data_IF_549565453860
#
_entry.id   IF_549565453860
#
_cell.length_a   1.000
_cell.length_b   1.000
_cell.length_c   1.000
_cell.angle_alpha   90.00
_cell.angle_beta   90.00
_cell.angle_gamma   90.00
#
_symmetry.space_group_name_H-M   'P 1'
#
loop_
_entity.id
_entity.type
_entity.pdbx_description
1 polymer ?
#
# COMPACT_ATOMS: atom_id res chain seq x y z
N UNK A 1 13.13 26.10 7.34
CA UNK A 1 12.94 25.07 6.38
C UNK A 1 11.68 24.69 6.28
N UNK A 2 11.51 24.28 4.45
CA UNK A 2 10.14 23.87 4.03
C UNK A 2 9.32 22.98 4.23
N UNK A 3 8.00 22.33 4.30
CA UNK A 3 7.50 21.34 4.18
C UNK A 3 6.57 21.64 3.14
N UNK A 4 6.05 20.29 2.49
CA UNK A 4 5.13 20.86 1.65
C UNK A 4 3.33 19.81 1.70
N UNK A 5 2.48 20.58 1.52
CA UNK A 5 1.16 20.87 2.04
C UNK A 5 0.07 20.29 1.30
N UNK A 6 -1.01 19.57 1.33
CA UNK A 6 -1.91 19.89 0.22
C UNK A 6 -2.99 20.92 1.10
N UNK A 7 -3.35 21.68 0.32
CA UNK A 7 -4.28 23.25 0.56
C UNK A 7 -5.51 23.02 0.35
N UNK A 8 -5.74 21.92 -1.05
CA UNK A 8 -6.82 21.88 -1.42
C UNK A 8 -6.73 20.73 -2.76
N UNK A 9 -7.84 20.43 -3.39
CA UNK A 9 -7.74 19.33 -3.82
C UNK A 9 -6.20 18.93 -5.04
N UNK A 10 -5.75 18.14 -5.32
CA UNK A 10 -4.81 18.86 -6.32
C UNK A 10 -3.71 20.17 -6.04
N UNK A 11 -4.01 20.63 -5.14
CA UNK A 11 -2.83 21.70 -4.73
C UNK A 11 -1.93 21.67 -3.95
N UNK A 12 -0.66 22.13 -4.11
CA UNK A 12 0.23 21.96 -2.94
C UNK A 12 1.28 22.88 -3.15
N UNK A 13 1.43 23.54 -1.98
CA UNK A 13 2.07 24.87 -1.50
C UNK A 13 3.38 24.26 -0.44
N UNK A 14 3.92 24.83 -0.45
CA UNK A 14 5.29 25.03 0.37
C UNK A 14 5.24 26.42 1.33
N UNK A 15 5.00 25.51 2.71
CA UNK A 15 5.37 26.45 3.82
C UNK A 15 6.31 26.17 5.20
N UNK A 16 6.99 27.37 5.68
CA UNK A 16 7.56 27.48 6.38
C UNK A 16 7.62 26.68 7.93
N UNK A 17 8.31 25.72 8.63
CA UNK A 17 8.30 24.77 9.61
C UNK A 17 9.51 25.01 10.42
N UNK A 18 9.43 24.68 11.99
CA UNK A 18 10.06 24.47 12.64
C UNK A 18 10.07 23.46 13.60
N UNK A 19 11.14 22.87 13.20
CA UNK A 19 11.57 21.73 14.44
C UNK A 19 10.93 22.21 16.30
N UNK A 20 10.35 20.86 16.57
CA UNK A 20 10.31 21.45 18.41
C UNK A 20 10.97 20.60 18.80
N UNK A 21 11.62 21.01 20.17
CA UNK A 21 12.51 20.50 21.26
C UNK A 21 12.43 18.81 21.01
N UNK A 22 13.44 17.94 20.78
CA UNK A 22 13.46 16.86 21.14
C UNK A 22 12.77 16.27 22.42
N UNK A 23 12.20 15.30 22.70
CA UNK A 23 11.39 14.34 23.92
C UNK A 23 13.36 13.28 24.36
N UNK A 24 13.34 13.19 25.92
CA UNK A 24 14.56 12.31 25.89
C UNK A 24 14.68 10.89 24.72
N UNK A 25 13.26 10.02 24.94
CA UNK A 25 13.80 9.34 24.28
C UNK A 25 13.53 9.38 22.43
N UNK A 26 13.28 10.37 22.06
CA UNK A 26 13.29 10.84 20.21
C UNK A 26 14.73 11.23 19.77
N UNK A 27 14.83 10.58 18.31
CA UNK A 27 16.04 11.41 17.20
C UNK A 27 15.45 12.60 16.71
N UNK A 28 15.99 12.87 16.18
CA UNK A 28 16.00 14.03 14.99
C UNK A 28 16.31 13.07 13.42
N UNK A 29 15.48 13.39 12.34
CA UNK A 29 16.27 12.92 11.50
C UNK A 29 16.06 13.65 10.29
N UNK A 30 17.78 14.08 9.51
CA UNK A 30 17.45 14.45 8.38
C UNK A 30 17.14 13.60 6.96
N UNK A 31 15.55 13.84 6.28
CA UNK A 31 15.89 12.84 5.43
C UNK A 31 16.79 12.77 4.15
N UNK A 32 16.48 11.31 3.93
CA UNK A 32 17.28 11.20 2.69
C UNK A 32 16.80 10.75 1.57
N UNK A 33 15.66 9.78 1.35
CA UNK A 33 14.64 9.50 0.47
C UNK A 33 13.25 9.04 1.11
N UNK A 34 12.29 9.45 0.48
CA UNK A 34 10.85 9.37 0.91
C UNK A 34 10.16 8.52 -0.34
N UNK A 35 8.69 7.58 -0.26
CA UNK A 35 8.12 7.13 -1.06
C UNK A 35 7.06 7.19 -1.13
N UNK A 36 6.13 8.26 -2.48
CA UNK A 36 4.84 8.57 -2.45
C UNK A 36 3.80 7.15 -2.14
N UNK A 37 2.68 7.16 -1.40
CA UNK A 37 1.71 6.33 -1.41
C UNK A 37 0.76 6.38 -2.77
N UNK A 38 0.94 5.85 -3.78
CA UNK A 38 -0.16 5.92 -4.75
C UNK A 38 -1.42 5.99 -4.45
N UNK A 39 -1.94 4.83 -3.86
CA UNK A 39 -3.12 4.60 -3.18
C UNK A 39 -4.05 5.73 -2.56
N UNK A 40 -2.91 5.54 -1.31
CA UNK A 40 -3.75 6.61 -0.06
C UNK A 40 -3.34 8.29 -0.67
N UNK A 41 -2.11 8.69 -0.46
CA UNK A 41 -2.11 10.18 -0.90
C UNK A 41 -2.64 10.53 -1.64
N UNK A 42 -2.42 9.78 -3.10
CA UNK A 42 -3.41 10.11 -4.55
C UNK A 42 -4.91 10.53 -3.98
N UNK A 43 -5.11 9.73 -3.33
CA UNK A 43 -6.93 9.52 -2.79
C UNK A 43 -7.02 11.08 -2.05
N UNK A 44 -6.06 11.45 -1.28
CA UNK A 44 -5.94 12.84 -0.47
C UNK A 44 -5.63 13.92 -1.83
N UNK A 45 -4.53 14.13 -2.46
CA UNK A 45 -4.38 14.60 -3.20
C UNK A 45 -5.61 14.99 -4.01
N UNK A 46 -5.94 14.02 -4.58
CA UNK A 46 -7.41 14.40 -5.69
C UNK A 46 -8.65 14.68 -4.58
N UNK A 47 -8.46 14.82 -3.75
CA UNK A 47 -9.31 15.16 -2.93
C UNK A 47 -10.47 13.95 -3.01
N UNK A 48 -10.57 12.81 -2.66
CA UNK A 48 -11.16 11.41 -3.23
C UNK A 48 -11.20 10.52 -1.86
N UNK A 49 -11.97 11.43 -1.00
CA UNK A 49 -11.73 10.49 0.30
C UNK A 49 -13.14 10.80 1.00
N UNK A 50 -13.61 9.60 1.91
CA UNK A 50 -15.08 10.16 3.07
C UNK A 50 -14.27 11.05 4.05
N UNK A 51 -12.72 11.07 4.21
CA UNK A 51 -12.54 12.46 5.20
C UNK A 51 -12.59 13.51 5.17
N UNK A 52 -13.10 13.99 3.66
CA UNK A 52 -13.86 15.25 3.39
C UNK A 52 -14.93 15.94 4.17
N UNK A 53 -15.76 15.26 3.85
CA UNK A 53 -17.10 15.58 4.99
C UNK A 53 -17.51 14.59 6.07
N UNK A 54 -16.61 13.73 6.19
CA UNK A 54 -16.78 12.97 7.47
C UNK A 54 -15.95 12.79 8.18
N UNK A 55 -15.93 12.26 9.77
CA UNK A 55 -15.08 12.06 10.29
C UNK A 55 -14.58 10.48 10.82
N UNK A 56 -14.29 10.16 10.95
CA UNK A 56 -14.13 8.70 11.88
C UNK A 56 -13.86 8.16 13.00
N UNK A 57 -15.22 7.91 13.82
CA UNK A 57 -15.13 7.57 15.47
C UNK A 57 -14.42 6.64 15.99
N UNK A 58 -13.36 6.33 16.55
CA UNK A 58 -12.48 5.12 16.97
C UNK A 58 -13.31 4.68 17.94
N UNK A 59 -14.12 4.84 18.77
CA UNK A 59 -15.32 4.25 19.76
C UNK A 59 -16.44 3.52 19.17
N UNK A 60 -17.24 4.31 18.24
CA UNK A 60 -18.51 4.18 17.41
C UNK A 60 -17.54 3.14 16.39
N UNK A 61 -16.70 3.34 15.79
CA UNK A 61 -16.28 2.98 14.39
C UNK A 61 -17.36 3.04 13.17
N UNK A 62 -17.76 4.27 13.00
CA UNK A 62 -18.76 4.74 12.08
C UNK A 62 -17.69 6.04 11.51
N UNK A 63 -17.92 6.51 10.38
CA UNK A 63 -17.73 7.66 9.75
C UNK A 63 -19.08 8.13 9.97
N UNK A 64 -18.83 9.45 10.74
CA UNK A 64 -20.35 10.81 11.49
C UNK A 64 -20.16 11.75 9.98
N UNK A 65 -21.12 12.58 10.41
CA UNK A 65 -21.05 13.84 9.50
C UNK A 65 -19.91 14.83 10.47
N UNK A 66 -18.53 15.45 9.36
CA UNK A 66 -17.99 15.86 9.86
C UNK A 66 -18.65 17.81 10.70
N UNK A 67 -18.36 18.05 11.73
CA UNK A 67 -18.72 19.01 12.29
C UNK A 67 -18.40 20.62 11.57
N UNK A 68 -19.53 21.51 11.35
CA UNK A 68 -19.55 22.80 10.57
C UNK A 68 -18.23 23.39 10.87
N UNK A 69 -17.61 23.79 10.41
CA UNK A 69 -16.32 24.89 10.43
C UNK A 69 -15.15 23.85 10.36
N UNK A 70 -15.24 22.88 10.27
CA UNK A 70 -13.74 22.03 10.42
C UNK A 70 -13.20 21.70 8.87
N UNK A 71 -12.29 22.88 8.15
CA UNK A 71 -11.57 22.35 7.19
C UNK A 71 -10.48 20.57 7.24
N UNK A 72 -10.51 19.29 6.28
CA UNK A 72 -9.90 18.97 5.70
C UNK A 72 -8.08 18.86 5.97
N UNK A 73 -8.50 20.16 4.68
CA UNK A 73 -7.16 20.57 4.54
C UNK A 73 -6.80 21.97 5.05
N UNK A 74 -5.59 22.52 5.24
CA UNK A 74 -4.45 21.85 4.74
C UNK A 74 -4.30 19.91 5.31
N UNK A 75 -3.25 19.85 5.14
CA UNK A 75 -2.48 18.60 5.28
C UNK A 75 -1.70 17.99 5.08
N UNK A 76 -0.85 17.77 5.79
CA UNK A 76 0.39 16.89 5.15
C UNK A 76 0.40 15.41 5.30
N UNK A 77 1.22 15.21 3.84
CA UNK A 77 1.56 13.99 3.41
C UNK A 77 2.74 13.25 3.24
N UNK A 78 2.65 11.53 3.85
CA UNK A 78 3.93 11.05 3.99
C UNK A 78 3.29 9.26 4.09
N UNK A 79 4.41 8.56 3.89
CA UNK A 79 4.14 7.69 4.71
C UNK A 79 5.68 6.65 4.84
N UNK A 80 6.33 6.16 4.43
CA UNK A 80 7.69 5.60 4.54
C UNK A 80 8.70 6.86 4.25
N UNK A 81 9.93 6.91 5.05
CA UNK A 81 11.18 7.57 4.57
C UNK A 81 12.72 6.77 5.48
N UNK A 82 13.50 7.24 4.59
CA UNK A 82 14.76 7.03 5.33
C UNK A 82 15.46 8.46 5.68
N UNK A 83 16.33 8.36 6.62
CA UNK A 83 16.82 9.56 7.18
C UNK A 83 18.02 9.19 8.01
N UNK A 84 18.68 10.40 8.33
CA UNK A 84 20.22 10.15 8.98
C UNK A 84 19.67 10.56 10.51
N UNK A 85 19.49 10.31 11.46
CA UNK A 85 20.12 10.34 12.71
C UNK A 85 21.26 11.16 12.96
N UNK A 86 20.65 12.80 13.15
CA UNK A 86 21.32 14.02 13.59
C UNK A 86 21.18 14.54 15.02
N UNK A 87 20.29 14.43 15.71
CA UNK A 87 20.54 14.43 17.10
C UNK A 87 19.70 13.32 17.84
N UNK A 88 20.10 13.23 18.83
CA UNK A 88 19.76 12.06 19.61
C UNK A 88 19.03 12.70 21.16
N UNK A 89 17.78 11.94 21.78
CA UNK A 89 18.18 12.79 22.81
C UNK A 89 18.22 11.59 24.63
N UNK A 90 18.40 12.31 25.11
CA UNK A 90 19.38 11.68 26.24
C UNK A 90 18.81 9.86 27.07
N UNK A 91 17.59 9.93 26.58
CA UNK A 91 16.98 8.42 26.81
C UNK A 91 17.37 7.43 25.46
N UNK A 92 18.00 7.87 24.31
CA UNK A 92 17.75 7.06 23.28
C UNK A 92 19.41 6.03 23.53
N UNK A 93 18.69 5.11 23.11
CA UNK A 93 20.08 3.92 23.17
C UNK A 93 20.11 2.64 22.04
N UNK A 94 18.75 2.78 21.10
CA UNK A 94 19.29 2.07 19.86
C UNK A 94 19.99 2.60 18.90
N UNK A 95 20.05 3.81 18.57
CA UNK A 95 20.42 4.65 17.66
C UNK A 95 21.65 5.94 18.19
N UNK A 96 22.64 5.95 16.84
CA UNK A 96 23.47 7.00 17.18
C UNK A 96 23.39 8.35 16.27
N UNK A 97 23.84 9.47 16.52
CA UNK A 97 24.01 10.49 15.18
C UNK A 97 25.18 9.71 13.88
N UNK A 98 24.60 9.75 12.67
CA UNK A 98 25.43 8.98 11.76
C UNK A 98 24.68 8.28 11.42
N UNK A 99 23.22 7.29 11.55
CA UNK A 99 22.90 6.00 12.03
C UNK A 99 22.16 6.65 10.74
N UNK A 100 22.02 5.15 9.57
CA UNK A 100 20.51 5.33 8.93
C UNK A 100 19.78 4.67 9.21
N UNK A 101 18.14 5.45 9.16
CA UNK A 101 16.56 4.58 9.61
C UNK A 101 15.26 4.67 9.00
N UNK A 102 14.83 3.96 9.25
CA UNK A 102 13.45 4.30 8.14
C UNK A 102 11.80 4.32 9.46
N UNK A 103 10.80 4.67 8.77
CA UNK A 103 9.86 4.18 9.31
C UNK A 103 8.77 5.08 8.80
N UNK A 104 7.35 5.28 9.20
CA UNK A 104 6.59 6.35 8.98
C UNK A 104 6.59 7.32 9.18
N UNK A 105 6.73 8.31 8.33
CA UNK A 105 6.69 9.70 8.66
C UNK A 105 6.61 10.83 7.41
N UNK A 106 5.68 12.03 7.81
CA UNK A 106 5.69 12.54 6.62
C UNK A 106 6.70 13.35 5.61
N UNK A 107 6.54 13.64 4.54
CA UNK A 107 7.72 14.47 3.67
C UNK A 107 7.84 15.46 3.86
N UNK A 108 9.10 15.26 4.73
CA UNK A 108 9.64 16.63 4.47
C UNK A 108 11.52 16.61 4.87
N UNK A 109 11.79 17.88 5.18
CA UNK A 109 13.54 17.71 5.03
C UNK A 109 13.98 16.73 6.58
N UNK A 110 13.37 17.38 7.70
CA UNK A 110 13.91 16.77 8.95
C UNK A 110 12.23 16.36 9.65
N UNK A 111 12.52 15.28 10.73
CA UNK A 111 11.34 14.31 11.27
C UNK A 111 12.27 14.14 12.55
N UNK A 112 11.36 14.56 13.27
CA UNK A 112 11.85 14.19 15.07
C UNK A 112 10.18 12.30 15.35
N UNK A 113 10.83 11.48 15.54
CA UNK A 113 10.64 10.37 16.01
C UNK A 113 10.87 9.78 17.28
N UNK A 114 10.20 9.09 17.96
CA UNK A 114 10.81 8.11 19.27
C UNK A 114 11.16 7.30 18.55
N UNK A 115 12.49 6.55 19.31
CA UNK A 115 12.98 5.71 18.28
C UNK A 115 12.28 3.82 18.72
N UNK A 116 11.41 4.29 19.38
CA UNK A 116 11.18 2.47 18.80
C UNK A 116 10.19 2.30 17.90
N UNK A 117 9.76 3.50 16.90
CA UNK A 117 8.70 3.49 15.93
C UNK A 117 9.80 3.25 14.68
N UNK A 118 10.96 3.20 14.44
CA UNK A 118 12.26 3.46 13.84
C UNK A 118 12.78 1.97 14.00
N UNK A 119 13.20 1.73 13.06
CA UNK A 119 13.92 0.30 12.06
C UNK A 119 15.13 1.19 11.83
N UNK A 120 16.73 -0.15 11.76
CA UNK A 120 17.91 0.23 11.22
C UNK A 120 17.70 -0.11 9.82
N UNK A 121 19.01 0.74 9.09
CA UNK A 121 18.85 0.75 8.07
C UNK A 121 19.92 -0.78 7.70
N UNK A 122 19.74 -1.25 7.38
CA UNK A 122 20.85 -2.85 7.84
C UNK A 122 21.94 -2.09 6.28
N UNK A 123 23.16 -2.70 6.90
CA UNK A 123 24.27 -2.43 5.79
C UNK A 123 24.09 -3.18 4.71
N UNK A 124 24.45 -2.67 3.30
CA UNK A 124 24.40 -2.89 2.19
C UNK A 124 23.36 -2.76 1.87
N UNK A 125 21.52 -2.50 2.09
CA UNK A 125 20.78 -2.37 1.67
C UNK A 125 20.63 -0.96 0.97
N UNK A 126 20.02 -0.55 0.19
CA UNK A 126 19.63 0.59 -0.56
C UNK A 126 18.60 1.25 0.44
N UNK A 127 18.59 2.27 0.54
CA UNK A 127 17.98 3.80 1.21
C UNK A 127 16.42 3.16 0.49
N UNK A 128 16.14 3.36 -0.21
CA UNK A 128 14.94 3.48 -1.67
C UNK A 128 14.67 1.70 -1.64
N UNK A 129 15.06 0.74 -1.03
CA UNK A 129 14.40 -0.47 -0.86
C UNK A 129 13.75 -0.10 0.47
N UNK A 130 14.08 0.19 1.69
CA UNK A 130 13.81 0.59 2.50
C UNK A 130 11.89 0.88 2.56
N UNK A 131 12.01 1.58 1.61
CA UNK A 131 10.39 2.52 1.34
C UNK A 131 9.30 1.58 1.55
N UNK A 132 9.52 0.27 0.96
CA UNK A 132 8.62 -0.91 0.45
C UNK A 132 8.01 -1.69 1.54
N UNK A 133 8.80 -1.32 2.63
CA UNK A 133 8.48 -2.06 4.01
C UNK A 133 6.73 -1.93 4.43
N UNK A 134 6.62 -0.05 4.09
CA UNK A 134 4.86 -0.19 4.23
C UNK A 134 4.29 -1.01 3.61
N UNK A 135 4.14 -0.57 1.82
CA UNK A 135 3.59 -1.35 1.31
C UNK A 135 3.89 -3.16 1.55
N UNK A 136 4.51 -3.48 1.41
CA UNK A 136 4.97 -4.83 1.60
C UNK A 136 4.02 -5.26 2.97
N UNK A 137 3.80 -4.62 4.55
CA UNK A 137 3.45 -4.69 5.65
C UNK A 137 1.49 -5.25 5.05
N UNK A 138 1.15 -4.45 3.62
CA UNK A 138 -0.29 -4.21 3.67
C UNK A 138 -0.28 -5.36 3.04
N UNK A 139 0.40 -5.98 1.99
CA UNK A 139 0.78 -6.92 1.07
C UNK A 139 0.23 -8.99 1.66
N UNK A 140 1.56 -8.50 2.81
CA UNK A 140 1.43 -9.82 3.84
C UNK A 140 0.35 -10.05 4.27
N UNK A 141 -0.30 -9.06 4.81
CA UNK A 141 -1.27 -9.20 5.68
C UNK A 141 -2.95 -9.96 4.30
N UNK A 142 -2.63 -9.46 3.74
CA UNK A 142 -3.80 -9.24 2.65
C UNK A 142 -3.71 -10.86 1.94
N UNK A 143 -2.12 -11.62 2.29
CA UNK A 143 -2.09 -12.44 1.80
C UNK A 143 -2.41 -13.91 2.89
N UNK A 144 -2.14 -12.74 4.34
CA UNK A 144 -2.95 -13.55 5.20
C UNK A 144 -4.37 -13.89 5.47
N UNK A 145 -4.74 -12.96 5.32
CA UNK A 145 -6.36 -12.57 5.25
C UNK A 145 -6.69 -14.21 4.20
N UNK A 146 -6.28 -13.58 3.44
CA UNK A 146 -6.99 -14.50 1.86
C UNK A 146 -6.25 -16.25 2.53
N UNK A 147 -6.05 -16.57 3.46
CA UNK A 147 -5.60 -17.86 3.84
C UNK A 147 -5.29 -18.90 2.71
N UNK A 148 -4.42 -18.53 1.80
CA UNK A 148 -3.61 -19.16 0.60
C UNK A 148 -3.10 -20.54 1.14
N UNK A 149 -3.51 -21.46 0.46
CA UNK A 149 -2.97 -23.04 0.96
C UNK A 149 -2.39 -23.72 -0.28
N UNK A 150 -1.00 -24.58 -0.14
CA UNK A 150 -0.22 -24.99 -1.24
C UNK A 150 -1.58 -25.28 -2.37
N UNK A 151 -1.41 -24.68 -3.47
CA UNK A 151 -2.09 -25.99 -4.79
C UNK A 151 -3.43 -24.67 -4.39
N UNK A 152 -3.84 -24.07 -4.05
CA UNK A 152 -4.32 -22.74 -4.54
C UNK A 152 -3.96 -22.51 -5.84
N UNK A 153 -5.06 -21.96 -6.96
CA UNK A 153 -4.96 -21.13 -8.16
C UNK A 153 -5.71 -19.75 -7.44
N UNK A 154 -4.98 -18.41 -7.47
CA UNK A 154 -5.40 -17.20 -7.28
C UNK A 154 -5.30 -16.06 -8.00
N UNK A 155 -5.88 -15.82 -8.59
CA UNK A 155 -5.87 -14.17 -9.29
C UNK A 155 -6.21 -12.75 -8.18
N UNK A 156 -5.14 -11.79 -8.91
CA UNK A 156 -5.09 -10.23 -8.17
C UNK A 156 -5.58 -9.38 -9.13
N UNK A 157 -6.58 -8.60 -8.79
CA UNK A 157 -6.66 -7.30 -9.50
C UNK A 157 -6.17 -6.01 -8.94
N UNK A 158 -5.30 -6.00 -10.30
CA UNK A 158 -4.47 -4.21 -9.85
C UNK A 158 -2.97 -4.67 -9.49
N UNK A 159 -2.19 -4.42 -10.64
CA UNK A 159 -0.78 -4.68 -10.38
C UNK A 159 0.27 -3.16 -9.93
N UNK A 160 -0.53 -2.58 -9.05
CA UNK A 160 0.57 -1.44 -8.51
C UNK A 160 1.29 -2.06 -7.59
N UNK A 161 2.37 -1.08 -6.92
CA UNK A 161 3.59 -1.47 -5.87
C UNK A 161 2.53 -2.67 -4.97
N UNK A 162 1.42 -2.92 -4.48
CA UNK A 162 0.60 -3.36 -3.71
C UNK A 162 0.20 -5.03 -4.33
N UNK A 163 -0.34 -4.53 -5.40
CA UNK A 163 -0.55 -5.74 -5.82
C UNK A 163 0.85 -6.92 -6.64
N UNK A 164 2.01 -6.28 -6.82
CA UNK A 164 3.23 -7.27 -7.37
C UNK A 164 3.98 -7.40 -6.15
N UNK A 165 3.79 -6.86 -4.85
CA UNK A 165 4.28 -6.98 -3.75
C UNK A 165 3.64 -8.72 -3.27
N UNK A 166 2.05 -8.62 -3.26
CA UNK A 166 1.36 -9.62 -3.56
C UNK A 166 1.18 -10.92 -3.95
N UNK A 167 1.14 -10.70 -5.08
CA UNK A 167 2.32 -11.71 -5.95
C UNK A 167 2.87 -12.67 -5.71
N UNK A 168 4.32 -11.97 -5.27
CA UNK A 168 5.47 -12.32 -4.97
C UNK A 168 5.47 -13.05 -3.51
N UNK A 169 4.37 -12.56 -2.34
CA UNK A 169 4.37 -13.40 -1.12
C UNK A 169 3.18 -14.28 -1.15
N UNK A 170 2.26 -14.67 -2.15
CA UNK A 170 0.72 -15.41 -2.14
C UNK A 170 2.16 -16.24 -3.03
N UNK A 171 2.86 -16.30 -4.19
CA UNK A 171 3.88 -17.22 -4.50
C UNK A 171 4.53 -18.27 -3.34
N UNK A 172 5.05 -17.27 -2.25
CA UNK A 172 6.08 -17.74 -1.30
C UNK A 172 4.97 -18.46 0.03
N UNK A 173 3.75 -18.06 -0.10
CA UNK A 173 2.72 -19.13 0.87
C UNK A 173 2.22 -20.48 0.27
N UNK A 174 2.49 -20.21 -1.29
CA UNK A 174 2.07 -22.17 -1.68
C UNK A 174 1.30 -21.96 -3.03
N UNK A 175 0.52 -20.90 -3.31
CA UNK A 175 -0.21 -20.64 -4.65
C UNK A 175 0.33 -21.12 -6.16
N UNK A 176 -0.57 -22.11 -6.47
CA UNK A 176 0.11 -23.02 -7.52
C UNK A 176 0.12 -22.07 -8.80
N UNK A 177 -0.89 -21.62 -9.15
CA UNK A 177 -0.90 -20.44 -10.37
C UNK A 177 -1.69 -19.18 -9.38
N UNK A 178 -0.45 -18.11 -10.13
CA UNK A 178 -1.00 -16.63 -9.42
C UNK A 178 -1.36 -15.94 -10.82
N UNK A 179 -2.85 -15.70 -11.04
CA UNK A 179 -3.70 -14.82 -12.40
C UNK A 179 -2.95 -13.38 -11.69
N UNK A 180 -2.12 -12.53 -12.56
CA UNK A 180 -2.31 -11.19 -11.97
C UNK A 180 -3.90 -10.29 -13.72
N UNK A 181 -4.22 -9.38 -13.13
CA UNK A 181 -5.20 -8.40 -13.68
C UNK A 181 -4.71 -7.16 -14.02
N UNK A 182 -4.64 -6.16 -14.39
CA UNK A 182 -4.61 -4.67 -14.82
C UNK A 182 -4.25 -3.93 -16.01
N UNK A 183 -5.06 -3.20 -16.09
CA UNK A 183 -5.43 -2.18 -17.64
C UNK A 183 -3.99 -2.19 -18.13
N UNK A 184 -3.08 -1.73 -17.06
CA UNK A 184 -1.70 -0.97 -17.93
C UNK A 184 -0.80 -2.09 -18.21
N UNK A 185 -0.27 -2.28 -19.72
CA UNK A 185 0.65 -3.21 -19.77
C UNK A 185 2.17 -3.55 -19.77
N UNK A 186 2.24 -2.24 -19.16
CA UNK A 186 3.90 -2.26 -18.55
C UNK A 186 3.71 -3.00 -16.86
N UNK A 187 2.46 -2.92 -16.33
CA UNK A 187 2.15 -3.76 -15.26
C UNK A 187 1.78 -4.87 -14.93
N UNK A 188 1.40 -5.24 -16.00
CA UNK A 188 0.99 -6.76 -16.88
C UNK A 188 2.57 -7.31 -16.71
N UNK A 189 3.53 -7.03 -17.32
CA UNK A 189 4.60 -7.21 -18.32
C UNK A 189 5.25 -7.36 -17.08
N UNK A 190 5.71 -6.56 -15.97
CA UNK A 190 6.38 -6.53 -14.38
C UNK A 190 5.44 -7.43 -13.70
N UNK A 191 4.06 -7.64 -13.73
CA UNK A 191 3.89 -9.10 -12.72
C UNK A 191 4.01 -10.55 -13.18
N UNK A 192 4.22 -10.28 -15.03
CA UNK A 192 5.02 -11.72 -15.23
C UNK A 192 6.35 -11.88 -14.87
N UNK A 193 7.16 -11.13 -14.98
CA UNK A 193 8.68 -11.01 -14.32
C UNK A 193 8.97 -11.41 -13.14
N UNK A 194 7.94 -11.00 -12.16
CA UNK A 194 7.90 -11.09 -10.72
C UNK A 194 7.30 -12.71 -10.67
N UNK A 195 6.87 -13.25 -10.98
CA UNK A 195 6.57 -14.74 -11.00
C UNK A 195 4.67 -15.08 -10.83
N UNK A 196 4.05 -13.90 -11.97
CA UNK A 196 2.97 -14.15 -12.37
C UNK A 196 2.57 -14.98 -13.53
N UNK A 197 1.89 -16.35 -13.70
CA UNK A 197 1.55 -17.12 -14.29
C UNK A 197 0.86 -16.97 -15.87
N UNK A 198 -0.31 -16.29 -15.27
CA UNK A 198 -1.11 -15.29 -16.76
C UNK A 198 -0.71 -13.60 -15.76
N UNK A 199 -1.20 -12.63 -17.02
CA UNK A 199 -1.26 -11.90 -17.08
C UNK A 199 -2.13 -11.12 -18.13
N UNK A 200 -3.75 -10.62 -17.33
CA UNK A 200 -4.53 -10.69 -18.33
C UNK A 200 -4.98 -9.04 -18.12
N UNK A 201 -5.55 -8.66 -19.25
CA UNK A 201 -6.23 -7.34 -19.52
C UNK A 201 -7.42 -6.91 -19.36
N UNK A 202 -7.92 -6.52 -18.45
CA UNK A 202 -9.74 -6.55 -18.07
C UNK A 202 -10.69 -5.74 -19.39
N UNK A 203 -9.63 -4.89 -20.09
CA UNK A 203 -10.31 -4.31 -21.43
C UNK A 203 -10.26 -5.25 -22.21
N UNK A 204 -10.12 -6.34 -22.53
CA UNK A 204 -9.55 -6.88 -23.82
C UNK A 204 -10.66 -8.02 -24.05
N UNK A 205 -11.52 -8.07 -22.91
CA UNK A 205 -13.15 -9.15 -22.66
C UNK A 205 -13.60 -9.08 -21.76
N UNK A 206 -13.91 -10.49 -20.97
CA UNK A 206 -14.75 -10.85 -20.02
C UNK A 206 -13.78 -11.56 -19.22
N UNK A 207 -13.09 -10.73 -18.17
CA UNK A 207 -11.68 -11.29 -17.65
C UNK A 207 -12.06 -12.27 -16.78
N UNK A 208 -13.60 -12.31 -15.95
CA UNK A 208 -13.85 -13.37 -15.01
C UNK A 208 -13.95 -14.80 -16.11
N UNK A 209 -14.53 -14.45 -17.23
CA UNK A 209 -14.69 -15.67 -18.27
C UNK A 209 -13.32 -16.14 -18.78
N UNK A 210 -12.61 -15.30 -18.88
CA UNK A 210 -10.76 -16.09 -19.35
C UNK A 210 -10.62 -16.46 -18.06
N UNK A 211 -10.45 -15.77 -16.98
CA UNK A 211 -9.69 -16.81 -15.66
C UNK A 211 -10.55 -18.09 -15.69
N UNK A 212 -11.28 -18.19 -15.58
CA UNK A 212 -12.63 -19.38 -15.36
C UNK A 212 -12.14 -20.21 -16.67
N UNK A 213 -11.56 -19.93 -17.83
CA UNK A 213 -11.47 -20.34 -18.92
C UNK A 213 -9.44 -21.50 -18.75
N UNK A 214 -8.72 -20.63 -17.94
CA UNK A 214 -6.86 -20.70 -17.46
C UNK A 214 -7.14 -21.72 -16.19
N UNK A 215 -8.26 -21.87 -15.53
CA UNK A 215 -8.81 -22.78 -14.81
C UNK A 215 -9.58 -23.75 -14.53
N UNK A 216 -9.48 -24.72 -15.97
CA UNK A 216 -10.34 -25.41 -16.35
C UNK A 216 -11.85 -25.21 -16.27
N UNK A 217 -12.10 -23.78 -16.19
CA UNK A 217 -13.88 -23.83 -16.17
C UNK A 217 -14.46 -23.58 -14.31
N UNK A 218 -13.07 -24.55 -13.60
CA UNK A 218 -13.66 -24.04 -12.32
C UNK A 218 -13.43 -22.65 -11.65
N UNK A 219 -13.02 -21.27 -11.85
CA UNK A 219 -12.37 -20.68 -11.29
C UNK A 219 -11.33 -20.77 -10.12
N UNK A 220 -10.79 -19.45 -9.38
CA UNK A 220 -9.77 -19.40 -8.71
C UNK A 220 -10.30 -19.63 -6.81
N UNK A 221 -9.75 -20.45 -6.42
CA UNK A 221 -9.94 -20.43 -4.51
C UNK A 221 -9.99 -19.16 -4.15
N UNK A 222 -9.31 -17.98 -4.56
CA UNK A 222 -8.98 -16.92 -3.86
C UNK A 222 -8.80 -15.92 -4.82
N UNK A 223 -9.42 -14.99 -4.55
CA UNK A 223 -9.15 -13.70 -5.38
C UNK A 223 -9.01 -12.39 -4.89
N UNK A 224 -8.16 -11.63 -4.93
CA UNK A 224 -7.39 -10.47 -4.48
C UNK A 224 -8.01 -9.52 -5.07
N UNK A 225 -8.68 -8.25 -4.80
CA UNK A 225 -8.88 -7.06 -5.15
C UNK A 225 -8.49 -6.15 -4.67
N UNK A 226 -6.89 -5.42 -5.18
CA UNK A 226 -6.25 -4.32 -4.63
C UNK A 226 -6.14 -3.13 -5.50
N UNK A 227 -7.00 -2.91 -6.46
CA UNK A 227 -7.02 -1.48 -7.23
C UNK A 227 -8.09 -0.42 -6.91
N UNK A 228 -9.07 -0.66 -5.97
CA UNK A 228 -10.52 -0.48 -5.35
C UNK A 228 -11.05 0.11 -6.13
N UNK A 229 -11.29 -0.32 -7.54
CA UNK A 229 -12.46 -0.31 -8.69
C UNK A 229 -13.38 -1.22 -8.02
N UNK A 230 -14.65 -0.87 -8.79
CA UNK A 230 -15.89 -1.92 -8.08
C UNK A 230 -16.24 -2.64 -8.85
N UNK A 231 -15.81 -2.24 -10.45
CA UNK A 231 -15.95 -3.17 -11.71
C UNK A 231 -14.73 -4.44 -11.79
N UNK A 232 -13.36 -3.95 -10.91
CA UNK A 232 -12.52 -5.16 -10.65
C UNK A 232 -13.26 -5.83 -9.45
N UNK A 233 -13.70 -5.32 -8.44
CA UNK A 233 -14.24 -6.49 -7.01
C UNK A 233 -15.62 -7.21 -7.50
N UNK A 234 -16.14 -6.70 -8.66
CA UNK A 234 -17.29 -7.35 -9.25
C UNK A 234 -17.07 -8.32 -10.22
N UNK A 235 -15.83 -8.22 -11.20
CA UNK A 235 -14.90 -9.62 -11.83
C UNK A 235 -14.10 -10.46 -10.79
N UNK A 236 -14.17 -10.45 -9.77
CA UNK A 236 -12.97 -11.12 -8.83
C UNK A 236 -14.36 -11.64 -7.84
N UNK A 237 -15.43 -11.42 -7.42
CA UNK A 237 -16.80 -12.24 -7.57
C UNK A 237 -17.26 -13.45 -8.35
N UNK A 238 -17.05 -13.17 -9.63
CA UNK A 238 -17.07 -13.43 -11.02
C UNK A 238 -16.14 -15.28 -11.29
N UNK A 239 -14.92 -14.37 -11.36
CA UNK A 239 -14.09 -15.55 -11.58
C UNK A 239 -14.06 -16.47 -10.35
N UNK A 240 -14.21 -16.54 -8.98
CA UNK A 240 -14.24 -17.31 -8.03
C UNK A 240 -15.05 -18.74 -8.35
N UNK A 241 -14.70 -20.12 -7.73
CA UNK A 241 -15.14 -20.97 -7.90
C UNK A 241 -16.27 -21.19 -6.40
N UNK A 242 -17.01 -22.01 -6.33
CA UNK A 242 -17.96 -22.21 -5.46
C UNK A 242 -17.52 -22.19 -4.29
N UNK A 243 -17.73 -21.09 -3.32
CA UNK A 243 -17.24 -21.27 -1.85
C UNK A 243 -15.93 -20.89 -1.54
N UNK A 244 -15.20 -20.12 -2.51
CA UNK A 244 -14.19 -19.82 -2.70
C UNK A 244 -13.91 -17.97 -1.65
N UNK A 245 -12.88 -17.76 -1.85
CA UNK A 245 -12.82 -16.12 -0.89
C UNK A 245 -12.22 -14.93 -1.53
N UNK A 246 -12.88 -13.96 -1.47
CA UNK A 246 -12.46 -12.50 -2.37
C UNK A 246 -12.25 -11.17 -1.58
N UNK A 247 -10.95 -11.62 -1.54
CA UNK A 247 -10.28 -10.52 -0.63
C UNK A 247 -10.26 -8.80 -1.08
N UNK A 248 -11.41 -8.10 -0.35
CA UNK A 248 -11.30 -6.29 -1.05
C UNK A 248 -10.25 -5.56 0.14
N UNK A 249 -9.17 -5.61 -0.34
CA UNK A 249 -7.82 -4.93 -0.11
C UNK A 249 -7.41 -3.58 -0.19
N UNK A 250 -8.57 -2.44 -0.72
CA UNK A 250 -8.41 -1.41 -1.17
C UNK A 250 -9.13 -0.86 -0.66
N UNK A 251 -9.17 0.80 -0.52
CA UNK A 251 -10.01 1.62 -0.45
C UNK A 251 -10.88 2.12 -1.65
N UNK A 252 -12.49 1.78 -1.99
CA UNK A 252 -13.12 2.21 -2.48
C UNK A 252 -13.57 3.50 -2.39
N UNK A 253 -14.06 3.96 -3.83
CA UNK A 253 -14.95 5.23 -3.42
C UNK A 253 -15.99 5.42 -4.66
N UNK A 254 -16.97 6.32 -4.58
CA UNK A 254 -18.27 6.14 -5.30
C UNK A 254 -19.13 5.66 -4.88
N UNK A 255 -20.14 5.04 -5.82
CA UNK A 255 -21.57 4.74 -5.81
C UNK A 255 -21.24 3.07 -6.24
N UNK A 256 -21.61 2.33 -5.11
CA UNK A 256 -21.06 0.60 -5.70
C UNK A 256 -22.19 0.29 -6.54
N UNK A 257 -21.58 -0.67 -7.60
CA UNK A 257 -22.80 -2.01 -7.97
C UNK A 257 -22.80 -2.95 -7.99
N UNK A 258 -22.74 -3.93 -7.24
CA UNK A 258 -22.07 -5.24 -7.02
C UNK A 258 -23.53 -5.84 -7.11
N UNK A 259 -24.10 -6.61 -8.23
CA UNK A 259 -24.83 -7.91 -8.34
C UNK A 259 -24.85 -8.97 -7.22
N UNK A 260 -25.38 -9.03 -6.48
CA UNK A 260 -25.45 -9.62 -5.21
C UNK A 260 -26.80 -11.61 -6.03
N UNK A 261 -27.52 -10.57 -7.01
CA UNK A 261 -28.78 -11.85 -7.35
C UNK A 261 -27.79 -12.84 -8.31
N UNK A 262 -26.48 -12.73 -8.90
CA UNK A 262 -25.97 -13.54 -10.01
C UNK A 262 -25.05 -14.24 -9.11
N UNK A 263 -23.46 -14.36 -9.99
CA UNK A 263 -22.70 -15.39 -9.11
C UNK A 263 -22.05 -15.29 -8.40
N UNK A 264 -22.59 -13.89 -7.27
CA UNK A 264 -22.58 -14.04 -5.70
C UNK A 264 -23.43 -15.05 -4.76
N UNK A 265 -24.80 -14.96 -5.87
CA UNK A 265 -25.38 -16.06 -4.84
C UNK A 265 -25.30 -17.24 -5.03
N UNK A 266 -25.15 -17.84 -6.36
CA UNK A 266 -24.66 -19.38 -6.85
C UNK A 266 -23.35 -19.69 -6.54
N UNK A 267 -22.58 -18.73 -6.35
CA UNK A 267 -20.81 -19.17 -6.01
C UNK A 267 -20.53 -18.91 -4.44
N UNK A 268 -21.86 -18.62 -4.02
CA UNK A 268 -21.22 -18.63 -2.35
C UNK A 268 -20.23 -18.40 -1.47
N UNK A 269 -19.45 -17.50 -2.15
CA UNK A 269 -17.93 -16.52 -2.01
C UNK A 269 -18.36 -16.44 -0.44
N UNK A 270 -17.05 -16.46 0.24
CA UNK A 270 -16.88 -15.46 1.17
C UNK A 270 -15.58 -14.02 0.89
N UNK A 271 -16.19 -12.88 1.19
CA UNK A 271 -16.00 -11.53 1.17
C UNK A 271 -15.37 -11.38 2.75
N UNK A 272 -13.84 -11.36 2.82
CA UNK A 272 -13.16 -10.59 3.80
C UNK A 272 -12.78 -9.04 3.37
N UNK A 273 -12.64 -7.90 3.91
CA UNK A 273 -11.96 -6.93 4.27
C UNK A 273 -10.64 -6.91 4.67
N UNK A 274 -9.69 -6.66 4.21
CA UNK A 274 -7.86 -6.54 4.66
C UNK A 274 -7.75 -5.31 4.71
N UNK A 275 -7.23 -4.77 6.00
CA UNK A 275 -6.76 -3.94 6.08
C UNK A 275 -5.67 -3.78 7.85
N UNK A 276 -4.49 -3.94 7.69
CA UNK A 276 -3.91 -4.03 8.77
C UNK A 276 -3.18 -2.75 9.63
N UNK A 277 -4.46 -1.65 9.23
CA UNK A 277 -4.22 -0.41 10.42
C UNK A 277 -4.69 -0.23 11.84
N UNK A 278 -4.08 1.08 12.46
CA UNK A 278 -4.32 1.12 13.64
C UNK A 278 -4.81 -0.52 14.74
N UNK A 279 -3.56 -1.52 14.66
CA UNK A 279 -3.66 -1.82 15.97
C UNK A 279 -4.67 -2.69 16.23
N UNK A 280 -5.30 -3.20 14.77
CA UNK A 280 -6.67 -4.36 14.79
C UNK A 280 -5.83 -5.78 15.17
N UNK A 281 -6.29 -6.43 15.61
CA UNK A 281 -5.96 -7.92 15.71
C UNK A 281 -6.05 -8.86 13.87
N UNK A 282 -4.69 -9.57 13.82
CA UNK A 282 -4.95 -10.47 13.03
C UNK A 282 -6.12 -11.56 12.51
N UNK A 283 -6.60 -11.54 11.92
CA UNK A 283 -7.67 -12.11 11.81
C UNK A 283 -7.14 -13.61 11.36
N UNK A 284 -6.85 -13.68 11.16
CA UNK A 284 -6.50 -15.01 10.39
C UNK A 284 -5.33 -15.79 10.93
N UNK A 285 -4.23 -14.80 11.64
CA UNK A 285 -3.63 -15.34 12.17
C UNK A 285 -2.93 -14.94 13.83
N UNK A 286 -3.99 -15.17 14.46
CA UNK A 286 -3.33 -14.42 15.91
C UNK A 286 -2.09 -14.26 16.85
N UNK A 287 -1.53 -15.46 16.07
CA UNK A 287 -0.49 -15.32 16.81
C UNK A 287 0.90 -13.95 15.80
N UNK A 288 0.14 -13.16 15.57
CA UNK A 288 0.79 -12.23 14.51
C UNK A 288 -0.11 -11.01 14.94
N UNK A 289 1.11 -10.27 15.32
CA UNK A 289 1.09 -8.42 16.08
C UNK A 289 1.57 -7.80 14.76
N UNK A 290 1.15 -6.64 14.69
CA UNK A 290 1.57 -5.69 13.68
C UNK A 290 3.08 -5.79 13.43
N UNK A 291 4.08 -5.83 14.69
CA UNK A 291 5.74 -5.47 14.94
C UNK A 291 5.91 -6.98 14.32
N UNK A 292 5.41 -8.17 14.35
CA UNK A 292 5.66 -9.11 13.29
C UNK A 292 5.78 -8.89 12.31
N UNK A 293 4.85 -8.84 12.00
CA UNK A 293 4.24 -8.50 10.45
C UNK A 293 5.24 -7.35 9.74
N UNK A 294 5.47 -6.20 10.46
CA UNK A 294 6.80 -4.89 9.75
C UNK A 294 7.93 -5.73 10.30
N UNK A 295 8.60 -6.96 10.87
CA UNK A 295 10.03 -6.97 11.02
C UNK A 295 9.49 -8.50 9.61
N UNK A 296 8.60 -8.53 9.44
CA UNK A 296 8.64 -10.08 8.65
C UNK A 296 8.96 -9.29 6.80
N UNK A 297 8.19 -8.52 6.70
CA UNK A 297 8.37 -7.39 5.77
C UNK A 297 9.47 -7.25 5.33
N UNK A 298 9.98 -6.35 6.13
CA UNK A 298 11.37 -6.32 6.17
C UNK A 298 12.60 -7.06 5.78
N UNK A 299 12.63 -8.21 6.87
CA UNK A 299 13.26 -9.63 6.42
C UNK A 299 13.19 -10.18 5.11
N UNK A 300 12.37 -9.58 4.32
CA UNK A 300 11.76 -10.14 2.69
C UNK A 300 12.28 -9.35 2.07
N UNK A 301 12.16 -8.44 2.48
CA UNK A 301 13.24 -7.08 1.34
C UNK A 301 14.82 -7.49 2.23
N UNK A 302 15.32 -7.37 2.52
CA UNK A 302 16.42 -7.65 3.37
C UNK A 302 17.22 -8.81 2.34
N UNK A 303 16.89 -9.85 2.77
CA UNK A 303 17.03 -10.95 2.08
C UNK A 303 16.73 -11.29 0.42
N UNK A 304 16.16 -9.94 -0.24
CA UNK A 304 15.98 -10.19 -1.83
C UNK A 304 14.71 -11.63 -1.91
N UNK A 305 14.42 -11.70 -0.98
CA UNK A 305 12.99 -12.64 -1.51
C UNK A 305 12.28 -12.21 -2.21
N UNK A 306 11.81 -10.42 -1.86
CA UNK A 306 10.99 -10.04 -2.28
C UNK A 306 11.43 -8.72 -3.31
N UNK A 307 11.26 -9.13 -4.34
CA UNK A 307 11.74 -7.93 -5.47
C UNK A 307 11.12 -6.77 -5.01
N UNK A 308 11.62 -5.47 -4.97
CA UNK A 308 11.27 -4.32 -4.71
C UNK A 308 11.81 -3.73 -5.73
N UNK A 309 13.49 -3.52 -5.87
CA UNK A 309 13.74 -2.19 -7.31
C UNK A 309 13.16 -2.69 -8.41
N UNK A 310 13.30 -3.42 -9.11
CA UNK A 310 11.68 -3.35 -10.68
C UNK A 310 10.65 -2.16 -10.23
N UNK A 311 10.10 -1.64 -9.20
CA UNK A 311 9.12 -1.39 -9.00
C UNK A 311 9.15 0.61 -8.87
N UNK A 312 10.49 0.72 -8.62
CA UNK A 312 10.97 2.18 -8.59
C UNK A 312 10.47 2.77 -10.19
N UNK A 313 9.96 3.38 -10.34
CA UNK A 313 9.67 3.87 -11.45
C UNK A 313 10.13 5.06 -11.63
N UNK A 314 10.00 5.98 -11.01
CA UNK A 314 10.43 7.76 -11.02
C UNK A 314 10.86 8.25 -9.75
N UNK A 315 11.64 9.44 -9.79
CA UNK A 315 11.76 9.64 -9.12
C UNK A 315 12.39 11.35 -9.11
N UNK A 316 12.22 12.11 -8.20
CA UNK A 316 11.92 13.76 -7.89
C UNK A 316 12.75 14.37 -7.11
N UNK A 317 13.17 15.14 -7.08
CA UNK A 317 13.79 16.08 -6.15
C UNK A 317 12.80 16.65 -5.41
N UNK A 318 13.28 16.68 -3.88
CA UNK A 318 11.66 16.89 -2.68
C UNK A 318 11.33 18.77 -3.06
N UNK A 319 11.83 18.99 -3.73
CA UNK A 319 11.55 20.48 -4.16
C UNK A 319 10.11 20.46 -5.19
N UNK A 320 10.45 19.24 -5.77
CA UNK A 320 9.54 19.27 -6.95
C UNK A 320 8.14 18.35 -6.64
N UNK A 321 8.19 18.09 -5.51
CA UNK A 321 7.00 17.36 -4.91
C UNK A 321 5.81 17.60 -5.71
N UNK A 322 5.30 19.12 -5.65
CA UNK A 322 3.90 19.37 -6.88
C UNK A 322 4.33 18.41 -7.97
N UNK A 323 5.37 18.85 -8.98
CA UNK A 323 4.93 18.39 -9.99
C UNK A 323 5.38 16.38 -10.09
N UNK A 324 5.11 15.87 -8.79
CA UNK A 324 5.75 14.62 -8.63
C UNK A 324 4.02 14.14 -8.47
N UNK A 325 3.14 14.21 -7.94
CA UNK A 325 1.84 14.44 -7.16
C UNK A 325 1.08 14.42 -9.11
N UNK A 326 1.75 15.91 -9.75
CA UNK A 326 0.66 15.98 -10.37
C UNK A 326 0.87 14.52 -11.94
N UNK A 327 2.75 14.44 -11.88
CA UNK A 327 2.47 13.76 -12.99
C UNK A 327 1.95 12.15 -12.59
N UNK A 328 2.27 11.59 -11.12
CA UNK A 328 1.46 10.56 -10.79
C UNK A 328 0.00 10.54 -11.21
N UNK A 329 -1.09 11.40 -11.24
CA UNK A 329 -2.23 11.70 -11.60
C UNK A 329 -2.74 11.83 -13.01
N UNK A 330 -1.53 12.06 -13.84
CA UNK A 330 -1.81 12.30 -14.96
C UNK A 330 -1.01 11.20 -15.87
N UNK A 331 0.13 10.50 -15.27
CA UNK A 331 0.34 9.13 -16.12
C UNK A 331 0.53 8.07 -15.12
N UNK A 332 -0.60 7.49 -14.86
CA UNK A 332 -0.68 6.17 -13.92
C UNK A 332 0.17 5.16 -15.07
N UNK A 333 0.24 5.17 -16.15
CA UNK A 333 0.83 4.19 -17.22
C UNK A 333 1.86 4.09 -16.75
N UNK A 334 2.85 5.23 -16.29
CA UNK A 334 4.43 5.51 -16.09
C UNK A 334 4.66 5.34 -14.77
N UNK A 335 3.90 4.87 -13.88
CA UNK A 335 4.06 5.04 -12.80
C UNK A 335 3.74 3.52 -11.50
N UNK A 336 4.45 2.80 -10.95
CA UNK A 336 3.99 2.18 -9.49
C UNK A 336 4.89 2.64 -8.07
N UNK A 337 6.01 2.99 -8.46
CA UNK A 337 6.46 3.60 -6.58
C UNK A 337 7.22 5.25 -6.99
N UNK A 338 6.85 6.22 -6.77
CA UNK A 338 7.55 7.09 -7.08
C UNK A 338 8.27 7.80 -5.21
N UNK A 339 9.55 8.36 -6.07
CA UNK A 339 10.85 8.85 -4.68
C UNK A 339 10.92 10.30 -5.03
N UNK A 340 10.89 10.64 -3.48
CA UNK A 340 11.23 12.02 -3.59
C UNK A 340 12.68 12.00 -2.91
N UNK A 341 13.73 12.66 -3.23
CA UNK A 341 15.18 12.52 -3.24
C UNK A 341 15.38 14.02 -1.95
N UNK A 342 16.24 14.09 -1.08
CA UNK A 342 16.39 15.45 -0.18
C UNK A 342 17.46 15.69 -0.95
#
# INVERSE_FOLDING_TARGET
MNEFVVTAPREIQFREYQERPLKPDEVRLRAVVSGIKHGTEMALYRGKTPFLDRAFDPDLRLFLPREMGGSFYPINLGSWLVGEVIEAGAQVTRFRVGDLVHGEMPHRPTNTRPESTLFPLKPGMKPEHALFTDPAIFALVVVHDAQIKVGDHMAIFGMGALGLLAAQIARMNGAETVIAVDMLENRRQLARQLGADAALDPQAGDVALAIKQQTGGKGVDVAIEISGAYPALQAAIRCIQPGGVVVAASYYSGSPQIELGAEWHHNRPTLISSMPVWGMPHRCAPLWDLRRVEETALRLIESERLQVAPLISKRFRYEDAPQAYQFIDEHPDQTIKTLLDY
#
